data_IF_353083515809
#
_entry.id   IF_353083515809
#
_cell.length_a   1.000
_cell.length_b   1.000
_cell.length_c   1.000
_cell.angle_alpha   90.00
_cell.angle_beta   90.00
_cell.angle_gamma   90.00
#
_symmetry.space_group_name_H-M   'P 1'
#
loop_
_entity.id
_entity.type
_entity.pdbx_description
1 polymer ?
#
# COMPACT_ATOMS: atom_id res chain seq x y z
N UNK A 1 12.56 8.53 -10.45
CA UNK A 1 12.00 8.75 -9.09
C UNK A 1 10.87 7.90 -8.73
N UNK A 2 10.20 7.27 -8.36
CA UNK A 2 9.05 6.85 -8.28
C UNK A 2 7.75 7.42 -7.53
N UNK A 3 6.64 7.73 -8.04
CA UNK A 3 5.78 8.20 -7.62
C UNK A 3 4.98 7.97 -6.75
N UNK A 4 4.16 8.36 -6.18
CA UNK A 4 3.44 7.94 -4.37
C UNK A 4 2.25 7.23 -5.25
N UNK A 5 1.96 7.15 -6.17
CA UNK A 5 0.61 6.16 -6.61
C UNK A 5 1.67 5.00 -7.21
N UNK A 6 2.96 4.80 -7.78
CA UNK A 6 3.57 3.93 -8.11
C UNK A 6 4.02 2.87 -6.61
N UNK A 7 4.47 3.64 -5.68
CA UNK A 7 4.52 3.20 -4.30
C UNK A 7 3.07 2.29 -3.59
N UNK A 8 2.23 2.89 -4.13
CA UNK A 8 1.03 2.53 -3.88
C UNK A 8 0.59 1.26 -4.25
N UNK A 9 0.53 1.19 -5.37
CA UNK A 9 0.20 0.13 -6.23
C UNK A 9 1.15 -0.92 -5.93
N UNK A 10 2.25 -1.18 -5.76
CA UNK A 10 3.68 -1.57 -5.54
C UNK A 10 3.07 -2.27 -3.95
N UNK A 11 2.35 -1.11 -3.43
CA UNK A 11 2.09 -1.96 -1.84
C UNK A 11 0.65 -3.31 -2.14
N UNK A 12 -0.05 -2.26 -3.00
CA UNK A 12 -1.35 -3.62 -2.74
C UNK A 12 -0.93 -4.66 -3.43
N UNK A 13 0.20 -4.37 -4.69
CA UNK A 13 0.77 -5.45 -4.83
C UNK A 13 0.68 -6.94 -3.99
N UNK A 14 1.77 -6.39 -3.20
CA UNK A 14 2.27 -7.45 -2.61
C UNK A 14 1.62 -7.79 -1.72
N UNK A 15 0.43 -6.90 -1.10
CA UNK A 15 -0.74 -7.40 0.03
C UNK A 15 -1.68 -8.07 -0.51
N UNK A 16 -1.57 -8.03 -1.72
CA UNK A 16 -2.94 -9.01 -2.90
C UNK A 16 -2.36 -10.19 -2.79
N UNK A 17 -0.72 -10.89 -2.45
CA UNK A 17 0.19 -11.34 -2.19
C UNK A 17 -0.09 -12.19 -1.13
N UNK A 18 -0.23 -11.69 -0.05
CA UNK A 18 -0.47 -12.53 1.24
C UNK A 18 -1.95 -13.09 1.84
N UNK A 19 -1.82 -14.25 1.78
CA UNK A 19 -3.06 -14.58 1.92
C UNK A 19 -3.74 -14.97 3.64
N UNK A 20 -2.84 -14.60 4.09
CA UNK A 20 -2.97 -13.47 5.88
C UNK A 20 -3.63 -12.12 6.17
N UNK A 21 -3.53 -11.12 4.65
CA UNK A 21 -3.78 -10.05 4.99
C UNK A 21 -4.98 -9.62 4.25
N UNK A 22 -6.18 -9.46 5.02
CA UNK A 22 -7.37 -9.22 4.08
C UNK A 22 -6.85 -7.06 3.74
N UNK A 23 -6.94 -7.70 2.76
CA UNK A 23 -6.43 -5.50 2.47
C UNK A 23 -7.36 -4.77 2.54
N UNK A 24 -8.89 -5.18 2.42
CA UNK A 24 -9.83 -4.07 2.76
C UNK A 24 -10.19 -3.57 3.97
N UNK A 25 -9.40 -4.11 4.80
CA UNK A 25 -9.02 -3.53 6.40
C UNK A 25 -7.69 -2.88 6.34
N UNK A 26 -7.23 -2.89 5.48
CA UNK A 26 -5.50 -2.01 5.33
C UNK A 26 -5.96 -0.92 4.78
N UNK A 27 -6.43 0.21 5.05
CA UNK A 27 -6.00 1.34 3.98
C UNK A 27 -4.36 2.20 4.17
N UNK A 28 -3.97 2.22 2.99
CA UNK A 28 -2.50 2.95 3.00
C UNK A 28 -2.40 4.20 1.88
N UNK A 29 -2.15 5.34 2.92
CA UNK A 29 -1.82 6.55 2.34
C UNK A 29 -0.90 6.70 1.96
N UNK A 30 -0.03 7.36 0.61
CA UNK A 30 1.48 7.35 0.20
C UNK A 30 1.01 8.66 0.12
N UNK A 31 2.31 9.89 0.66
CA UNK A 31 2.42 11.13 0.48
C UNK A 31 3.72 11.69 0.23
N UNK A 32 4.53 11.96 -0.60
CA UNK A 32 5.59 12.47 -0.76
C UNK A 32 7.22 11.83 -0.63
N UNK A 33 6.57 10.31 -0.89
CA UNK A 33 6.85 9.02 -0.31
C UNK A 33 7.19 8.18 0.66
N UNK A 34 6.44 8.94 1.11
CA UNK A 34 5.92 8.79 2.85
C UNK A 34 4.85 7.64 2.87
N UNK A 35 4.80 6.27 3.10
CA UNK A 35 3.91 5.89 3.62
C UNK A 35 3.28 5.71 4.86
N UNK A 36 2.11 5.63 5.06
CA UNK A 36 1.37 5.74 6.36
C UNK A 36 0.07 4.42 6.07
N UNK A 37 0.06 2.88 6.84
CA UNK A 37 -1.03 2.18 7.02
C UNK A 37 -1.52 3.04 7.87
N UNK A 38 -3.07 2.80 7.55
CA UNK A 38 -4.16 2.97 8.19
C UNK A 38 -5.19 1.87 8.42
N UNK A 39 -5.67 2.23 9.56
CA UNK A 39 -7.24 1.23 10.59
C UNK A 39 -8.00 1.05 10.66
#
# INVERSE_FOLDING_TARGET
>A
MRTDVQIKQDILDELAFQPNINELQIGVVVKDGIVTPTG
#
